data_IF_398443574656
#
_entry.id   IF_398443574656
#
_cell.length_a   1.000
_cell.length_b   1.000
_cell.length_c   1.000
_cell.angle_alpha   90.00
_cell.angle_beta   90.00
_cell.angle_gamma   90.00
#
_symmetry.space_group_name_H-M   'P 1'
#
loop_
_entity.id
_entity.type
_entity.pdbx_description
1 polymer ?
#
# COMPACT_ATOMS: atom_id res chain seq x y z
N UNK A 1 -11.64 4.56 13.45
CA UNK A 1 -9.85 4.73 13.95
C UNK A 1 -9.45 3.37 14.19
N UNK A 2 -8.12 3.52 13.19
CA UNK A 2 -7.10 2.60 13.42
C UNK A 2 -6.01 3.03 14.47
N UNK A 3 -5.91 2.04 15.74
CA UNK A 3 -5.14 2.09 16.45
C UNK A 3 -3.67 2.01 15.87
N UNK A 4 -3.20 2.73 15.70
CA UNK A 4 -1.70 2.66 15.45
C UNK A 4 -1.23 3.66 16.20
N UNK A 5 -0.31 2.72 17.38
CA UNK A 5 0.59 2.70 18.69
C UNK A 5 1.91 4.03 17.85
N UNK A 6 1.23 5.32 17.91
CA UNK A 6 2.55 6.30 17.56
C UNK A 6 3.84 6.09 18.67
N UNK A 7 3.71 5.97 19.78
CA UNK A 7 4.90 5.19 20.69
C UNK A 7 5.51 4.14 19.75
N UNK A 8 4.93 2.81 19.59
CA UNK A 8 5.71 1.72 19.42
C UNK A 8 5.44 1.38 18.10
N UNK A 9 4.68 2.09 16.81
CA UNK A 9 4.63 1.78 15.41
C UNK A 9 4.03 0.38 15.51
N UNK A 10 3.58 -0.18 16.60
CA UNK A 10 2.89 -1.35 16.33
C UNK A 10 1.74 -1.39 15.84
N UNK A 11 0.78 -1.86 14.57
CA UNK A 11 -0.12 -1.88 14.79
C UNK A 11 -1.46 -2.53 15.61
N UNK A 12 -2.18 -2.57 16.50
CA UNK A 12 -3.10 -2.77 17.52
C UNK A 12 -2.47 -4.50 17.01
N UNK A 13 -2.38 -5.18 18.14
CA UNK A 13 -1.53 -6.77 18.17
C UNK A 13 -0.70 -7.59 17.37
N UNK A 14 0.22 -7.52 17.73
CA UNK A 14 1.95 -7.87 17.86
C UNK A 14 2.61 -7.58 16.79
N UNK A 15 1.56 -7.14 15.39
CA UNK A 15 2.65 -7.77 14.05
C UNK A 15 3.54 -6.41 13.79
N UNK A 16 4.76 -6.94 13.17
CA UNK A 16 5.60 -5.87 12.94
C UNK A 16 4.84 -5.18 12.08
N UNK A 17 5.17 -4.18 11.47
CA UNK A 17 4.93 -3.43 10.30
C UNK A 17 5.63 -4.14 8.83
N UNK A 18 6.90 -4.59 9.53
CA UNK A 18 7.51 -5.56 8.37
C UNK A 18 6.88 -6.92 7.68
N UNK A 19 5.88 -7.52 8.87
CA UNK A 19 4.71 -8.48 8.80
C UNK A 19 3.94 -8.19 7.25
N UNK A 20 3.27 -6.94 7.44
CA UNK A 20 2.21 -6.39 6.85
C UNK A 20 2.65 -6.28 5.39
N UNK A 21 3.76 -6.26 5.34
CA UNK A 21 4.30 -5.23 3.85
C UNK A 21 4.51 -6.81 3.50
N UNK A 22 5.40 -7.66 4.34
CA UNK A 22 5.13 -9.22 3.33
C UNK A 22 3.77 -9.87 3.12
N UNK A 23 2.90 -10.02 3.69
CA UNK A 23 1.17 -9.96 3.34
C UNK A 23 1.08 -9.60 2.28
N UNK A 24 1.42 -7.94 2.04
CA UNK A 24 0.98 -7.47 0.81
C UNK A 24 1.55 -7.71 -0.20
N UNK A 25 2.85 -8.03 0.14
CA UNK A 25 3.58 -8.65 -1.31
C UNK A 25 3.74 -9.75 -1.72
N UNK A 26 2.63 -10.86 -0.61
CA UNK A 26 2.32 -11.95 -1.20
C UNK A 26 0.68 -11.88 -2.02
N UNK A 27 0.05 -11.27 -1.72
CA UNK A 27 -0.98 -10.47 -2.14
C UNK A 27 -1.26 -10.09 -3.49
N UNK A 28 0.56 -9.12 -3.79
CA UNK A 28 0.43 -8.94 -4.93
C UNK A 28 1.25 -10.28 -5.91
N UNK A 29 1.88 -10.91 -5.12
CA UNK A 29 2.45 -12.01 -5.73
C UNK A 29 1.29 -13.31 -6.74
N UNK A 30 0.41 -13.02 -5.45
CA UNK A 30 -0.74 -13.91 -6.27
C UNK A 30 -1.22 -13.63 -7.18
N UNK A 31 -1.72 -11.92 -7.42
CA UNK A 31 -2.42 -11.23 -8.03
C UNK A 31 -1.81 -10.97 -9.64
N UNK A 32 -0.32 -11.61 -9.32
CA UNK A 32 0.10 -11.81 -10.50
C UNK A 32 0.14 -12.63 -11.47
N UNK A 33 0.29 -13.97 -10.31
CA UNK A 33 -0.46 -15.75 -11.17
C UNK A 33 -2.04 -15.22 -11.54
N UNK A 34 -2.49 -14.54 -10.87
CA UNK A 34 -4.24 -14.42 -11.72
C UNK A 34 -3.54 -13.57 -12.98
N UNK A 35 -3.18 -12.61 -13.21
CA UNK A 35 -3.39 -11.74 -14.32
C UNK A 35 -2.37 -12.58 -15.52
N UNK A 36 -1.29 -13.26 -15.52
CA UNK A 36 -0.52 -14.56 -15.91
C UNK A 36 -1.41 -15.46 -16.76
N UNK A 37 -2.34 -15.88 -15.96
CA UNK A 37 -3.40 -17.03 -16.05
C UNK A 37 -4.38 -16.35 -16.97
N UNK A 38 -4.98 -15.44 -17.29
CA UNK A 38 -6.02 -14.46 -17.61
C UNK A 38 -5.16 -13.94 -18.66
N UNK A 39 -3.91 -13.98 -19.22
CA UNK A 39 -3.71 -13.35 -20.33
C UNK A 39 -3.40 -12.15 -20.39
N UNK A 40 -3.58 -11.16 -19.38
CA UNK A 40 -3.35 -9.84 -19.26
C UNK A 40 -2.03 -9.40 -19.08
N UNK A 41 -1.05 -9.34 -20.17
CA UNK A 41 0.24 -9.48 -20.50
C UNK A 41 0.99 -8.17 -19.58
N UNK A 42 0.05 -6.76 -20.02
CA UNK A 42 0.27 -6.11 -19.55
C UNK A 42 0.08 -5.54 -18.26
N UNK A 43 -0.71 -6.09 -17.69
CA UNK A 43 -1.11 -6.19 -15.95
C UNK A 43 0.15 -6.73 -15.42
N UNK A 44 0.02 -8.03 -16.33
CA UNK A 44 1.23 -9.21 -15.39
C UNK A 44 2.91 -8.30 -15.37
N UNK A 45 3.01 -7.55 -17.12
CA UNK A 45 4.28 -7.00 -16.82
C UNK A 45 4.21 -6.01 -15.77
N UNK A 46 3.40 -5.22 -15.12
CA UNK A 46 3.69 -4.42 -14.43
C UNK A 46 3.68 -4.92 -12.92
N UNK A 47 2.47 -5.83 -12.65
CA UNK A 47 2.65 -6.19 -11.42
C UNK A 47 3.34 -6.82 -10.94
N UNK A 48 4.50 -7.62 -12.10
CA UNK A 48 5.90 -8.30 -11.91
C UNK A 48 6.69 -7.52 -11.65
N UNK A 49 6.91 -5.99 -11.89
CA UNK A 49 7.77 -4.89 -11.31
C UNK A 49 7.27 -4.96 -9.99
N UNK A 50 6.08 -4.29 -9.26
CA UNK A 50 5.70 -4.21 -8.07
C UNK A 50 6.27 -5.67 -7.40
N UNK A 51 5.81 -6.73 -7.92
CA UNK A 51 6.53 -7.78 -7.14
C UNK A 51 7.87 -8.07 -6.52
N UNK A 52 8.48 -7.44 -7.82
CA UNK A 52 10.05 -7.61 -8.07
C UNK A 52 10.51 -6.37 -6.69
N UNK A 53 9.93 -5.33 -6.51
CA UNK A 53 9.94 -4.03 -5.58
C UNK A 53 10.10 -4.27 -4.58
N UNK A 54 8.72 -5.55 -4.09
CA UNK A 54 8.58 -5.71 -2.68
C UNK A 54 9.63 -7.12 -2.12
N UNK A 55 10.41 -7.74 -3.28
CA UNK A 55 11.38 -8.58 -2.88
C UNK A 55 12.43 -7.90 -2.17
N UNK A 56 12.54 -6.57 -2.90
CA UNK A 56 13.84 -5.70 -2.62
C UNK A 56 13.96 -5.03 -1.09
N UNK A 57 12.57 -4.88 -0.83
CA UNK A 57 12.06 -4.63 0.28
C UNK A 57 12.54 -5.94 1.37
N UNK A 58 12.19 -6.81 1.11
CA UNK A 58 13.18 -8.14 1.86
C UNK A 58 14.49 -8.68 1.63
N UNK A 59 15.18 -7.86 0.82
CA UNK A 59 16.57 -8.17 1.36
C UNK A 59 17.10 -6.95 1.93
N UNK A 60 16.76 -5.58 1.64
CA UNK A 60 17.29 -4.71 2.36
C UNK A 60 16.27 -3.82 2.98
N UNK A 61 15.55 -4.29 4.41
CA UNK A 61 14.50 -4.08 5.23
C UNK A 61 15.18 -2.95 5.89
N UNK A 62 16.30 -2.38 6.23
CA UNK A 62 16.78 -0.94 6.95
C UNK A 62 17.26 -0.31 6.31
N UNK A 63 16.99 -0.01 4.59
CA UNK A 63 17.28 1.33 4.14
C UNK A 63 16.45 2.03 3.62
N UNK A 64 16.17 3.16 4.40
CA UNK A 64 15.34 4.16 4.49
C UNK A 64 15.35 5.10 2.56
N UNK A 65 16.15 4.74 2.01
CA UNK A 65 16.28 4.84 0.82
C UNK A 65 15.59 4.48 -0.73
N UNK A 66 15.35 3.11 -0.05
CA UNK A 66 14.44 1.98 -0.85
C UNK A 66 13.23 1.98 -0.23
N UNK A 67 12.76 2.07 0.86
CA UNK A 67 11.47 2.36 1.35
C UNK A 67 11.13 3.49 0.90
N UNK A 68 11.41 4.69 0.55
CA UNK A 68 11.26 5.77 0.03
C UNK A 68 10.80 5.77 -1.13
N UNK A 69 11.87 5.48 -2.17
CA UNK A 69 11.80 4.75 -3.61
C UNK A 69 10.39 4.05 -3.59
N UNK A 70 10.63 3.22 -2.83
CA UNK A 70 9.18 2.04 -3.33
C UNK A 70 7.64 2.84 -2.95
N UNK A 71 7.91 3.56 -1.96
CA UNK A 71 6.75 4.45 -1.62
C UNK A 71 6.50 5.48 -2.52
N UNK A 72 7.39 6.22 -3.29
CA UNK A 72 7.09 6.87 -4.56
C UNK A 72 6.43 6.33 -5.58
N UNK A 73 7.03 5.27 -5.68
CA UNK A 73 6.94 4.59 -7.45
C UNK A 73 5.55 3.83 -7.42
N UNK A 74 4.89 2.97 -6.15
CA UNK A 74 3.72 2.59 -5.89
C UNK A 74 2.91 3.74 -5.95
N UNK A 75 2.80 4.94 -5.35
CA UNK A 75 2.16 6.03 -5.23
C UNK A 75 1.85 6.45 -6.72
N UNK A 76 2.82 6.51 -7.63
CA UNK A 76 2.36 7.00 -9.09
C UNK A 76 2.04 6.21 -10.00
N UNK A 77 2.47 4.88 -9.41
CA UNK A 77 1.81 3.51 -9.97
C UNK A 77 0.65 3.79 -10.28
N UNK A 78 -0.23 4.04 -9.20
CA UNK A 78 -1.69 3.83 -8.17
C UNK A 78 -2.12 5.09 -9.02
N UNK A 79 -2.12 6.13 -8.76
CA UNK A 79 -2.24 7.18 -9.78
C UNK A 79 -2.41 7.10 -10.64
N UNK A 80 -1.53 6.75 -11.39
CA UNK A 80 -1.82 6.25 -13.20
C UNK A 80 -2.51 5.87 -13.71
N UNK A 81 -2.70 4.81 -13.09
CA UNK A 81 -3.36 3.42 -12.93
C UNK A 81 -4.88 3.82 -12.50
N UNK A 82 -5.43 4.65 -11.47
CA UNK A 82 -6.69 5.18 -11.04
C UNK A 82 -7.03 5.91 -12.33
N UNK A 83 -6.52 7.03 -12.72
CA UNK A 83 -6.62 7.95 -13.97
C UNK A 83 -6.90 6.87 -14.91
N UNK A 84 -5.82 6.21 -15.61
CA UNK A 84 -6.60 5.22 -16.72
C UNK A 84 -7.28 4.44 -16.87
N UNK A 85 -7.94 4.10 -15.54
CA UNK A 85 -9.23 3.11 -15.18
C UNK A 85 -10.33 3.96 -15.70
N UNK A 86 -10.44 5.46 -14.94
CA UNK A 86 -11.51 6.34 -15.27
C UNK A 86 -11.30 6.73 -16.56
N UNK A 87 -10.28 7.19 -17.49
CA UNK A 87 -10.50 7.63 -18.81
C UNK A 87 -10.97 6.29 -19.53
N UNK A 88 -10.81 5.05 -19.24
CA UNK A 88 -11.51 3.56 -20.20
C UNK A 88 -12.56 3.75 -19.79
N UNK A 89 -13.37 3.81 -18.57
CA UNK A 89 -14.68 4.07 -18.10
C UNK A 89 -15.28 5.00 -18.87
N UNK A 90 -14.61 6.39 -19.23
CA UNK A 90 -15.49 7.29 -19.88
C UNK A 90 -15.94 6.88 -21.07
N UNK A 91 -14.68 6.06 -22.20
CA UNK A 91 -14.53 5.76 -23.10
C UNK A 91 -15.45 4.95 -23.49
N UNK A 92 -15.26 3.38 -22.64
CA UNK A 92 -16.58 2.91 -22.73
C UNK A 92 -18.27 3.41 -22.48
N UNK A 93 -18.22 4.00 -21.60
CA UNK A 93 -19.46 4.35 -21.73
C UNK A 93 -19.69 5.79 -22.88
N UNK A 94 -19.21 6.42 -23.66
CA UNK A 94 -18.83 7.31 -25.05
C UNK A 94 -19.48 5.62 -26.18
N UNK A 95 -18.69 4.91 -26.24
CA UNK A 95 -19.01 4.10 -27.07
C UNK A 95 -20.28 2.93 -27.15
N UNK A 96 -21.09 3.21 -27.94
CA UNK A 96 -22.39 2.60 -28.11
C UNK A 96 -22.32 1.16 -29.04
N UNK A 97 -21.02 0.92 -28.93
CA UNK A 97 -20.76 -0.41 -29.40
C UNK A 97 -21.57 -1.73 -28.56
N UNK A 98 -20.87 -1.21 -27.37
CA UNK A 98 -21.23 -2.47 -26.36
C UNK A 98 -22.59 -2.19 -25.87
N UNK A 99 -23.31 -1.54 -25.98
CA UNK A 99 -24.78 -0.58 -25.31
C UNK A 99 -25.75 -1.50 -26.34
N UNK A 100 -25.87 -1.80 -27.82
CA UNK A 100 -26.09 -2.17 -28.85
C UNK A 100 -26.02 -3.27 -28.84
N UNK A 101 -25.33 -4.24 -28.44
CA UNK A 101 -24.67 -5.88 -27.92
C UNK A 101 -25.69 -6.51 -26.57
N UNK A 102 -25.43 -5.14 -25.71
CA UNK A 102 -26.34 -5.47 -24.41
C UNK A 102 -27.47 -5.66 -24.44
N UNK A 103 -27.91 -4.02 -25.03
CA UNK A 103 -29.69 -4.14 -25.56
C UNK A 103 -31.04 -5.09 -26.75
N UNK A 104 -30.34 -6.25 -26.77
CA UNK A 104 -30.82 -6.87 -27.51
C UNK A 104 -31.74 -7.51 -27.40
N UNK A 105 -31.86 -8.02 -25.70
CA UNK A 105 -31.99 -8.68 -24.53
C UNK A 105 -33.51 -7.74 -23.93
N UNK A 106 -33.73 -6.52 -24.25
CA UNK A 106 -35.04 -5.92 -23.99
C UNK A 106 -34.56 -5.32 -22.60
N UNK A 107 -33.41 -5.08 -22.07
CA UNK A 107 -33.27 -4.83 -20.85
C UNK A 107 -31.75 -3.32 -20.94
N UNK A 108 -32.04 -2.79 -21.35
CA UNK A 108 -31.20 -1.43 -22.15
C UNK A 108 -30.82 -0.56 -20.54
N UNK A 109 -31.83 -0.01 -20.54
CA UNK A 109 -31.32 0.68 -19.47
C UNK A 109 -30.42 -0.09 -17.76
N UNK A 110 -31.39 -0.99 -17.61
CA UNK A 110 -31.11 -2.02 -16.40
C UNK A 110 -29.41 -2.39 -16.54
N UNK A 111 -29.06 -2.82 -17.87
CA UNK A 111 -27.65 -2.98 -17.75
C UNK A 111 -26.54 -1.61 -18.02
N UNK A 112 -27.03 -0.63 -18.42
CA UNK A 112 -26.15 0.47 -18.39
C UNK A 112 -26.01 0.60 -16.92
N UNK A 113 -27.29 0.94 -15.57
CA UNK A 113 -27.20 1.09 -13.84
C UNK A 113 -26.12 0.23 -13.72
N UNK A 114 -26.43 -1.18 -14.35
CA UNK A 114 -25.69 -2.15 -13.56
C UNK A 114 -24.01 -1.63 -13.27
N UNK A 115 -23.78 -1.90 -14.84
CA UNK A 115 -22.38 -1.44 -15.24
C UNK A 115 -22.18 -0.59 -14.43
N UNK A 116 -22.49 0.71 -14.42
CA UNK A 116 -22.04 1.96 -13.35
C UNK A 116 -22.09 2.02 -11.94
N UNK A 117 -23.24 1.02 -11.65
CA UNK A 117 -23.37 0.62 -10.09
C UNK A 117 -21.80 0.02 -9.39
N UNK A 118 -21.85 -0.75 -10.58
CA UNK A 118 -20.75 -2.07 -10.44
C UNK A 118 -19.49 -1.39 -10.60
N UNK A 119 -19.08 -0.16 -11.53
CA UNK A 119 -17.73 0.31 -11.89
C UNK A 119 -17.67 1.37 -10.15
N UNK A 120 -18.70 2.24 -9.60
CA UNK A 120 -18.47 2.58 -8.69
C UNK A 120 -18.27 1.97 -7.40
N UNK A 121 -18.39 0.88 -7.55
CA UNK A 121 -18.14 -0.13 -6.51
C UNK A 121 -17.46 -0.26 -6.65
N UNK A 122 -17.07 -1.00 -7.54
CA UNK A 122 -15.21 -1.64 -7.59
C UNK A 122 -14.41 -0.36 -7.38
N UNK A 123 -14.55 0.76 -8.04
CA UNK A 123 -13.76 2.31 -7.43
C UNK A 123 -13.68 2.66 -6.51
N UNK A 124 -14.68 2.31 -5.31
CA UNK A 124 -14.23 2.54 -3.89
C UNK A 124 -13.73 1.09 -3.37
N UNK A 125 -13.73 0.16 -3.72
CA UNK A 125 -13.24 -0.58 -2.73
C UNK A 125 -11.54 -0.68 -3.45
N UNK A 126 -11.25 -0.52 -4.51
CA UNK A 126 -9.90 0.06 -5.35
C UNK A 126 -9.25 1.56 -4.18
N UNK A 127 -9.86 2.53 -4.64
CA UNK A 127 -9.46 3.48 -3.41
C UNK A 127 -9.01 3.30 -2.06
N UNK A 128 -10.09 2.46 -1.28
CA UNK A 128 -9.70 1.86 0.37
C UNK A 128 -8.85 1.14 0.02
N UNK A 129 -8.15 -0.04 -0.74
CA UNK A 129 -6.83 -0.29 -0.91
C UNK A 129 -5.94 0.50 -1.21
N UNK A 130 -6.00 1.46 -2.38
CA UNK A 130 -4.75 2.09 -2.37
C UNK A 130 -4.38 3.06 -1.42
N UNK A 131 -5.66 3.42 -0.70
CA UNK A 131 -5.16 4.27 0.83
C UNK A 131 -4.41 2.98 2.06
N UNK A 132 -4.95 2.00 2.12
CA UNK A 132 -4.51 0.77 3.12
C UNK A 132 -2.95 1.01 2.51
N UNK A 133 -2.38 0.58 1.55
CA UNK A 133 -1.11 0.55 1.15
C UNK A 133 -0.04 1.54 0.92
N UNK A 134 -1.07 2.53 1.01
CA UNK A 134 -0.05 3.74 1.04
C UNK A 134 0.20 4.30 2.17
N UNK A 135 -0.95 4.02 3.39
CA UNK A 135 -1.10 4.28 4.86
C UNK A 135 0.32 3.20 5.33
N UNK A 136 0.25 2.02 4.91
CA UNK A 136 1.50 0.92 5.66
C UNK A 136 2.68 1.23 4.41
N UNK A 137 3.14 1.88 3.53
CA UNK A 137 3.92 2.07 2.87
C UNK A 137 4.59 3.16 3.72
N UNK A 138 4.04 4.40 3.77
CA UNK A 138 4.23 5.51 4.77
C UNK A 138 4.24 5.45 6.12
N UNK A 139 3.78 4.89 7.08
CA UNK A 139 4.15 4.54 8.21
C UNK A 139 5.43 3.49 8.18
N UNK A 140 5.87 2.53 7.35
CA UNK A 140 6.80 1.70 7.09
C UNK A 140 7.86 2.49 6.81
N UNK A 141 7.62 2.69 5.86
CA UNK A 141 8.76 4.78 5.81
C UNK A 141 8.99 5.05 7.19
N UNK A 142 8.29 5.87 8.23
CA UNK A 142 8.78 6.66 8.87
C UNK A 142 9.15 6.10 10.09
N UNK A 143 8.92 4.99 10.26
CA UNK A 143 8.98 3.93 11.30
C UNK A 143 10.91 3.97 11.25
N UNK A 144 11.90 3.59 10.10
CA UNK A 144 12.68 3.47 10.07
C UNK A 144 13.85 4.60 10.27
N UNK A 145 13.11 6.17 9.41
CA UNK A 145 13.84 7.55 9.70
C UNK A 145 13.85 7.42 11.64
N UNK A 146 12.51 7.35 12.22
CA UNK A 146 12.73 7.76 13.55
C UNK A 146 13.59 6.83 14.09
N UNK A 147 13.95 5.30 13.85
CA UNK A 147 14.74 4.31 14.37
C UNK A 147 16.77 5.15 13.97
N UNK A 148 16.78 5.28 12.60
CA UNK A 148 17.50 6.00 11.73
C UNK A 148 18.32 7.03 13.10
N UNK A 149 17.45 8.33 13.06
CA UNK A 149 18.00 9.50 13.93
C UNK A 149 17.85 8.98 15.36
N UNK A 150 17.24 8.01 16.07
CA UNK A 150 17.55 7.62 17.50
C UNK A 150 19.50 7.26 17.29
N UNK A 151 19.71 6.69 16.71
CA UNK A 151 20.82 6.04 16.56
C UNK A 151 21.85 6.69 15.95
N UNK A 152 22.03 7.87 15.80
CA UNK A 152 22.93 9.06 14.93
C UNK A 152 22.88 9.54 16.53
N UNK A 153 21.98 10.07 17.11
CA UNK A 153 22.24 10.44 18.07
C UNK A 153 22.55 9.52 19.36
N UNK A 154 22.66 8.82 19.89
CA UNK A 154 23.32 7.89 20.55
C UNK A 154 24.85 7.92 19.82
N UNK A 155 24.84 7.45 18.88
CA UNK A 155 25.84 7.58 18.66
C UNK A 155 27.15 8.65 18.20
N UNK A 156 26.69 9.80 17.99
CA UNK A 156 26.91 11.19 18.26
C UNK A 156 27.18 11.24 19.89
N UNK A 157 26.13 11.25 20.81
CA UNK A 157 26.38 10.91 22.15
C UNK A 157 27.75 10.65 22.38
N UNK A 158 27.80 8.76 21.88
CA UNK A 158 28.87 8.21 22.80
C UNK A 158 30.24 8.80 22.21
N UNK A 159 30.38 9.73 20.86
CA UNK A 159 31.85 10.00 20.39
C UNK A 159 32.21 10.91 21.12
N UNK A 160 31.06 11.89 21.37
CA UNK A 160 31.45 13.30 22.09
C UNK A 160 32.09 12.79 23.94
N UNK A 161 32.39 11.83 24.29
CA UNK A 161 32.50 11.45 25.35
C UNK A 161 31.45 11.13 26.79
N UNK A 162 30.50 12.09 26.47
CA UNK A 162 29.54 11.76 27.20
C UNK A 162 29.31 10.38 28.00
N UNK A 163 29.70 10.25 29.00
CA UNK A 163 28.60 9.17 29.94
C UNK A 163 27.00 8.42 29.39
N UNK A 164 27.17 7.24 29.27
CA UNK A 164 25.90 6.57 28.58
C UNK A 164 25.00 7.21 30.01
N UNK A 165 23.83 8.12 29.66
CA UNK A 165 23.05 8.35 30.34
C UNK A 165 21.91 6.79 30.21
N UNK A 166 22.08 6.25 31.06
CA UNK A 166 21.00 5.32 30.96
C UNK A 166 19.23 5.47 30.49
N UNK A 167 19.27 4.74 29.93
CA UNK A 167 17.51 4.91 29.28
C UNK A 167 16.82 5.02 30.58
N UNK A 168 16.23 6.03 30.90
CA UNK A 168 15.41 6.71 31.48
C UNK A 168 14.09 5.13 31.56
N UNK A 169 13.93 4.02 32.51
CA UNK A 169 13.12 3.22 32.78
C UNK A 169 11.68 3.75 32.29
N UNK A 170 10.75 3.84 31.66
CA UNK A 170 9.61 3.85 30.79
C UNK A 170 8.85 3.62 32.91
N UNK A 171 8.93 4.77 33.47
CA UNK A 171 8.07 4.63 34.94
C UNK A 171 6.69 4.12 34.66
N UNK A 172 6.59 2.87 35.37
CA UNK A 172 5.55 1.61 35.11
C UNK A 172 4.20 3.02 35.80
N UNK A 173 3.63 3.17 35.17
CA UNK A 173 2.38 4.12 35.32
C UNK A 173 1.49 3.14 36.52
N UNK A 174 1.84 3.64 37.55
CA UNK A 174 1.19 3.14 38.62
C UNK A 174 -0.32 3.66 38.85
N UNK A 175 -1.11 2.66 37.58
CA UNK A 175 -2.62 3.03 37.73
C UNK A 175 -3.01 2.26 38.91
N UNK A 176 -2.85 3.00 40.16
CA UNK A 176 -3.73 3.28 41.66
C UNK A 176 -4.90 3.12 40.84
N UNK A 177 -6.39 2.09 41.58
CA UNK A 177 -7.02 2.59 42.15
C UNK A 177 -8.63 3.17 41.11
#
# INVERSE_FOLDING_TARGET
KMCVDKRHYKCCGSCSLTTASLILGALYFLGTIGYAVSQYWVNFAISLIITLLFVLVLVKPNEISVRKLIFYLVSIMQFVGTVALVIVFIVMLATDGWIDDACKNDSCENAKTWLVVGFIATFIIDLLLCFCVLQILYYGWKEQEQSHEKSEKHTAAAAAGGQPSQPSQPSQMQMMQ
#
